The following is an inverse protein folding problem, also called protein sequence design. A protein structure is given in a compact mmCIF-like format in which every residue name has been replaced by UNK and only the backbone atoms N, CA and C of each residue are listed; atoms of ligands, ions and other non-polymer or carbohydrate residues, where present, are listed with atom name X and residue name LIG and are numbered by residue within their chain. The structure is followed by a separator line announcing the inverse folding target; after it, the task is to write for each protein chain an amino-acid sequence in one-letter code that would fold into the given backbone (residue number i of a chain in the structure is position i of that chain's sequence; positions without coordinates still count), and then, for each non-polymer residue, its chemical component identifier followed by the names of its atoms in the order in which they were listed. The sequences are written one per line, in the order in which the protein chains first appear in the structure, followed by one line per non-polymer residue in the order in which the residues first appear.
data_IF_024684555060
#
_entry.id   IF_024684555060
#
_cell.length_a   1.000
_cell.length_b   1.000
_cell.length_c   1.000
_cell.angle_alpha   90.00
_cell.angle_beta   90.00
_cell.angle_gamma   90.00
#
_symmetry.space_group_name_H-M   'P 1'
#
loop_
_entity.id
_entity.type
_entity.pdbx_description
1 polymer ?
#
# COMPACT_ATOMS: atom_id res chain seq x y z
N UNK A 1 18.97 19.37 7.74
CA UNK A 1 19.19 17.99 7.13
C UNK A 1 17.67 17.42 7.01
N UNK A 2 17.61 17.29 5.49
CA UNK A 2 16.07 16.87 4.48
C UNK A 2 16.11 15.09 5.06
N UNK A 3 15.29 14.85 5.62
CA UNK A 3 15.12 13.24 6.21
C UNK A 3 14.73 12.69 5.26
N UNK A 4 15.70 11.26 4.73
CA UNK A 4 15.52 10.49 3.45
C UNK A 4 14.46 9.98 3.81
N UNK A 5 13.44 9.79 2.41
CA UNK A 5 12.22 8.56 2.61
C UNK A 5 12.48 7.84 2.31
N UNK A 6 12.57 6.52 3.30
CA UNK A 6 12.62 5.00 3.10
C UNK A 6 11.64 4.46 2.48
N UNK A 7 10.08 4.96 2.43
CA UNK A 7 8.99 3.96 1.95
C UNK A 7 7.80 4.97 1.82
N UNK A 8 7.89 5.04 0.49
CA UNK A 8 6.32 5.52 0.35
C UNK A 8 4.99 4.29 -0.10
N UNK A 9 3.96 4.65 0.63
CA UNK A 9 3.11 3.73 0.70
C UNK A 9 1.67 4.75 -0.65
N UNK A 10 1.22 4.13 -1.49
CA UNK A 10 0.72 4.59 -2.72
C UNK A 10 -0.54 4.07 -2.54
N UNK A 11 -1.64 4.34 -1.91
CA UNK A 11 -3.30 4.10 -1.85
C UNK A 11 -4.11 4.18 -2.78
N UNK A 12 -4.50 3.95 -3.89
CA UNK A 12 -5.69 4.46 -4.72
C UNK A 12 -6.77 3.68 -3.50
N UNK A 13 -7.55 5.23 -3.63
CA UNK A 13 -8.76 5.01 -3.25
C UNK A 13 -10.21 5.71 -4.29
N UNK A 14 -11.11 4.97 -3.97
CA UNK A 14 -12.35 4.88 -4.53
C UNK A 14 -13.94 4.78 -3.43
N UNK A 15 -14.28 5.45 -2.95
CA UNK A 15 -15.47 5.28 -2.24
C UNK A 15 -15.42 4.72 -0.92
N UNK A 16 -14.66 4.46 -0.07
CA UNK A 16 -14.44 3.83 0.92
C UNK A 16 -13.97 3.84 1.69
N UNK A 17 -14.47 5.31 2.45
CA UNK A 17 -13.25 6.38 2.97
C UNK A 17 -13.28 5.46 4.79
N UNK A 18 -14.02 4.97 5.25
CA UNK A 18 -13.81 4.13 6.51
C UNK A 18 -12.82 3.08 6.31
N UNK A 19 -12.87 2.31 4.97
CA UNK A 19 -11.98 1.76 4.97
C UNK A 19 -10.45 2.24 5.06
N UNK A 20 -10.20 3.12 3.90
CA UNK A 20 -9.11 3.76 3.77
C UNK A 20 -8.47 4.81 5.09
N UNK A 21 -9.18 4.80 6.24
CA UNK A 21 -8.83 5.21 7.27
C UNK A 21 -8.43 3.92 8.08
N UNK A 22 -8.56 3.58 8.46
CA UNK A 22 -8.67 2.06 8.65
C UNK A 22 -6.42 1.49 8.31
N UNK A 23 -6.48 1.33 6.67
CA UNK A 23 -5.61 1.05 6.47
C UNK A 23 -4.64 2.25 6.66
N UNK A 24 -4.57 3.69 6.58
CA UNK A 24 -3.78 4.71 6.54
C UNK A 24 -3.46 4.83 8.44
N UNK A 25 -4.40 4.08 9.44
CA UNK A 25 -4.12 4.25 10.94
C UNK A 25 -3.61 2.47 11.12
N UNK A 26 -3.26 1.94 10.18
CA UNK A 26 -2.30 0.57 10.45
C UNK A 26 -1.06 1.04 10.00
N UNK A 27 -0.52 1.97 9.18
CA UNK A 27 0.57 2.23 8.54
C UNK A 27 1.40 3.27 9.57
N UNK A 28 2.51 2.85 10.37
CA UNK A 28 3.43 3.37 11.59
C UNK A 28 3.68 5.06 11.25
N UNK A 29 3.26 6.34 12.21
CA UNK A 29 3.63 7.56 11.35
C UNK A 29 5.20 7.52 12.36
N UNK A 30 6.33 6.97 11.09
CA UNK A 30 7.41 7.76 11.05
C UNK A 30 8.04 9.07 10.13
N UNK A 31 9.43 9.26 10.46
CA UNK A 31 10.04 10.71 9.90
C UNK A 31 10.03 9.86 7.89
N UNK A 32 10.51 9.27 8.19
CA UNK A 32 11.14 8.71 6.57
C UNK A 32 9.81 7.92 5.81
N UNK A 33 8.77 8.02 6.12
CA UNK A 33 7.56 7.09 5.75
C UNK A 33 6.31 8.05 5.24
N UNK A 34 6.49 8.14 3.90
CA UNK A 34 5.61 9.36 2.70
C UNK A 34 4.26 8.04 2.60
N UNK A 35 2.96 8.74 2.96
CA UNK A 35 1.61 8.18 2.79
C UNK A 35 1.11 9.02 0.85
N UNK A 36 0.81 8.49 0.38
CA UNK A 36 0.09 9.11 -0.70
C UNK A 36 -1.28 8.53 -1.40
N UNK A 37 -2.17 9.04 -1.17
CA UNK A 37 -3.48 8.66 -1.25
C UNK A 37 -3.84 9.45 -2.81
N UNK A 38 -4.54 8.42 -3.72
CA UNK A 38 -4.72 8.82 -4.89
C UNK A 38 -6.76 8.81 -5.06
N UNK A 39 -7.34 9.39 -4.63
CA UNK A 39 -8.25 9.38 -4.89
C UNK A 39 -9.12 9.24 -6.47
N UNK A 40 -10.00 8.41 -6.91
CA UNK A 40 -9.95 7.93 -8.13
C UNK A 40 -11.85 7.87 -8.58
N UNK A 41 -11.68 9.59 -8.12
CA UNK A 41 -12.94 10.28 -8.68
C UNK A 41 -14.35 9.59 -7.30
N UNK A 42 -14.23 9.64 -6.39
CA UNK A 42 -14.99 9.36 -5.56
C UNK A 42 -16.23 10.29 -5.93
N UNK A 43 -17.64 9.35 -5.44
CA UNK A 43 -18.96 10.48 -5.27
C UNK A 43 -18.93 11.42 -4.26
N UNK A 44 -19.30 12.40 -4.10
CA UNK A 44 -19.33 13.38 -3.10
C UNK A 44 -20.81 13.35 -2.57
N UNK A 45 -22.04 12.33 -2.62
CA UNK A 45 -22.28 11.60 -1.89
C UNK A 45 -21.97 10.61 -0.95
N UNK A 46 -20.81 10.44 -1.10
CA UNK A 46 -20.71 8.93 0.05
C UNK A 46 -19.05 9.59 0.98
N UNK A 47 -18.23 10.75 -0.45
CA UNK A 47 -17.07 10.50 0.07
C UNK A 47 -17.06 12.47 0.73
N UNK A 48 -16.84 12.94 2.25
CA UNK A 48 -17.01 14.01 2.81
C UNK A 48 -15.35 14.56 2.32
N UNK A 49 -15.14 15.73 1.56
CA UNK A 49 -13.96 16.06 0.62
C UNK A 49 -13.04 16.95 2.02
N UNK A 50 -13.95 17.46 2.71
CA UNK A 50 -13.95 18.61 3.85
C UNK A 50 -13.25 17.70 4.81
N UNK A 51 -13.67 16.29 4.87
CA UNK A 51 -12.67 15.59 6.33
C UNK A 51 -12.60 14.40 5.24
N UNK A 52 -11.77 14.37 4.52
CA UNK A 52 -10.92 12.95 3.44
C UNK A 52 -10.11 12.68 4.88
N UNK A 53 -10.01 11.33 4.80
CA UNK A 53 -8.94 10.38 5.33
C UNK A 53 -7.47 10.79 5.36
N UNK A 54 -6.74 11.32 6.00
CA UNK A 54 -5.64 11.51 6.07
C UNK A 54 -4.99 13.00 5.56
N UNK A 55 -6.04 13.67 5.62
CA UNK A 55 -6.09 14.83 4.62
C UNK A 55 -5.29 16.29 5.59
N UNK A 56 -5.14 15.95 6.74
CA UNK A 56 -4.26 16.72 7.87
C UNK A 56 -3.45 15.96 8.29
N UNK A 57 -3.08 14.96 7.88
CA UNK A 57 -1.87 14.02 8.63
C UNK A 57 -0.25 14.76 7.75
N UNK A 58 0.65 15.01 8.66
CA UNK A 58 1.95 15.18 8.64
C UNK A 58 2.34 14.82 7.41
N UNK A 59 2.61 13.26 7.61
CA UNK A 59 3.00 12.01 6.31
C UNK A 59 2.40 11.77 5.09
N UNK A 60 1.36 12.39 5.19
CA UNK A 60 0.03 11.80 4.62
C UNK A 60 -0.23 13.14 3.44
N UNK A 61 0.02 12.78 2.20
CA UNK A 61 -0.31 13.27 0.21
C UNK A 61 -1.46 12.95 0.13
N UNK A 62 -2.34 13.70 -0.40
CA UNK A 62 -3.52 13.39 -0.72
C UNK A 62 -4.04 14.15 -2.77
N UNK A 63 -3.80 13.30 -3.15
CA UNK A 63 -4.40 13.87 -4.80
C UNK A 63 -6.09 13.37 -5.37
N UNK A 64 -6.71 14.15 -6.07
CA UNK A 64 -7.80 13.74 -6.41
C UNK A 64 -7.34 13.91 -7.66
N UNK A 65 -8.13 13.44 -8.52
CA UNK A 65 -8.59 12.86 -9.77
C UNK A 65 -10.18 12.99 -10.07
N UNK A 66 -9.67 13.57 -11.73
CA UNK A 66 -11.35 13.82 -11.86
C UNK A 66 -11.95 12.81 -13.05
N UNK A 67 -10.80 11.80 -13.27
CA UNK A 67 -11.31 10.28 -14.26
C UNK A 67 -11.53 9.39 -13.32
N UNK A 68 -12.47 8.76 -13.44
CA UNK A 68 -12.62 7.55 -12.91
C UNK A 68 -11.92 6.02 -13.64
N UNK A 69 -10.41 6.34 -13.53
CA UNK A 69 -9.62 5.21 -14.29
C UNK A 69 -9.31 3.78 -13.97
N UNK A 70 -9.41 3.56 -12.59
CA UNK A 70 -9.18 2.51 -11.72
C UNK A 70 -7.83 2.48 -11.32
N UNK A 71 -8.05 1.70 -9.84
CA UNK A 71 -6.62 1.38 -9.02
C UNK A 71 -5.57 1.38 -9.97
N UNK A 72 -5.16 1.12 -10.72
CA UNK A 72 -3.76 1.03 -11.69
C UNK A 72 -3.16 2.63 -12.38
N UNK A 73 -4.05 3.33 -12.95
CA UNK A 73 -3.76 4.51 -12.94
C UNK A 73 -4.10 5.86 -11.78
N UNK A 74 -4.82 5.28 -10.73
CA UNK A 74 -4.42 5.97 -9.34
C UNK A 74 -2.82 5.75 -8.72
N UNK A 75 -2.99 4.51 -8.86
CA UNK A 75 -1.05 4.11 -8.24
C UNK A 75 -0.26 4.98 -9.18
N UNK A 76 -0.26 4.83 -10.37
CA UNK A 76 0.42 5.01 -11.34
C UNK A 76 0.70 7.01 -11.31
N UNK A 77 -0.30 7.78 -10.96
CA UNK A 77 -0.03 9.21 -10.28
C UNK A 77 0.45 9.26 -9.25
N UNK A 78 -0.27 8.29 -8.35
CA UNK A 78 0.85 8.38 -6.90
C UNK A 78 2.72 7.87 -7.09
N UNK A 79 3.14 7.06 -7.87
CA UNK A 79 4.33 6.49 -8.18
C UNK A 79 4.78 8.17 -8.65
N UNK A 80 4.60 8.99 -9.05
CA UNK A 80 5.02 10.91 -9.54
C UNK A 80 5.20 11.22 -8.81
N UNK A 81 5.15 11.07 -7.17
CA UNK A 81 4.88 11.79 -6.55
C UNK A 81 5.78 11.19 -5.23
N UNK A 82 5.95 9.93 -5.31
CA UNK A 82 6.90 8.92 -4.30
C UNK A 82 8.43 9.26 -4.67
N UNK A 83 8.72 9.54 -3.18
CA UNK A 83 10.12 9.49 -2.93
C UNK A 83 10.70 8.71 -1.99
N UNK A 84 10.04 7.74 -1.77
CA UNK A 84 10.72 6.72 -0.98
C UNK A 84 11.68 5.55 -1.72
N UNK A 85 12.58 5.01 -0.99
CA UNK A 85 13.37 3.72 -1.60
C UNK A 85 12.50 2.94 -2.04
N UNK A 86 11.91 2.56 -1.55
CA UNK A 86 10.56 1.29 -1.54
C UNK A 86 9.65 1.98 -1.35
N UNK A 87 8.43 1.06 -2.41
CA UNK A 87 7.04 1.49 -2.93
C UNK A 87 6.18 0.08 -2.53
N UNK A 88 5.23 0.53 -1.92
CA UNK A 88 4.41 -0.47 -1.19
C UNK A 88 2.97 0.48 -1.76
N UNK A 89 1.97 -0.82 -2.21
CA UNK A 89 0.95 -0.83 -2.85
C UNK A 89 -0.12 -1.38 -2.11
N UNK A 90 -0.63 -0.90 -0.74
CA UNK A 90 -1.91 -1.24 -0.55
C UNK A 90 -3.08 -0.67 -0.89
N UNK A 91 -3.90 -1.69 -0.72
CA UNK A 91 -5.24 -1.54 -1.48
C UNK A 91 -6.70 -0.82 -0.33
N UNK A 92 -6.67 0.63 -0.09
CA UNK A 92 -7.74 1.15 0.72
C UNK A 92 -8.32 0.05 1.58
N UNK A 93 -8.70 -1.13 1.65
CA UNK A 93 -9.35 -1.90 2.27
C UNK A 93 -8.34 -2.55 3.04
N UNK A 94 -6.84 -2.36 2.79
CA UNK A 94 -6.11 -3.63 3.33
C UNK A 94 -5.70 -2.98 4.57
N UNK A 95 -5.23 -3.47 5.75
CA UNK A 95 -4.29 -3.16 6.97
C UNK A 95 -2.95 -3.95 7.41
N UNK A 96 -2.49 -3.43 7.77
CA UNK A 96 -0.86 -4.08 8.56
C UNK A 96 -0.94 -4.53 9.78
N UNK A 97 -0.07 -5.42 9.70
CA UNK A 97 -0.05 -6.03 11.33
C UNK A 97 1.03 -4.96 12.25
N UNK A 98 1.25 -5.27 13.55
CA UNK A 98 1.65 -3.99 14.29
C UNK A 98 3.34 -4.35 13.87
N UNK A 99 3.91 -5.75 13.38
CA UNK A 99 5.21 -5.92 13.26
C UNK A 99 5.91 -5.37 11.88
N UNK A 100 5.11 -4.40 10.94
CA UNK A 100 5.21 -4.03 9.31
C UNK A 100 6.71 -3.51 9.59
N UNK A 101 7.12 -2.79 10.69
CA UNK A 101 8.41 -1.62 10.36
C UNK A 101 9.41 -2.57 10.75
N UNK A 102 9.50 -3.87 11.51
CA UNK A 102 10.51 -4.99 11.57
C UNK A 102 10.55 -6.01 10.80
N UNK A 103 9.77 -6.19 9.69
CA UNK A 103 10.19 -6.80 8.77
C UNK A 103 10.63 -6.05 7.74
N UNK A 104 9.90 -4.72 7.53
CA UNK A 104 10.49 -4.02 6.61
C UNK A 104 12.29 -3.39 6.41
N UNK A 105 12.32 -2.82 7.65
CA UNK A 105 13.59 -2.08 8.17
C UNK A 105 14.58 -3.58 7.87
N UNK A 106 14.17 -4.77 8.06
CA UNK A 106 15.31 -6.02 7.29
C UNK A 106 16.08 -5.77 5.93
N UNK A 107 14.93 -4.77 5.13
CA UNK A 107 15.10 -5.07 3.82
C UNK A 107 15.77 -3.95 3.03
N UNK A 108 15.36 -2.46 4.43
CA UNK A 108 15.63 -1.17 3.59
C UNK A 108 16.91 -1.11 2.54
N UNK A 109 18.19 -1.54 2.73
CA UNK A 109 19.50 -1.57 3.05
C UNK A 109 19.45 -2.79 2.02
N UNK A 110 19.02 -3.75 0.98
CA UNK A 110 19.06 -4.71 0.57
C UNK A 110 19.33 -4.55 -0.81
N UNK A 111 19.70 -5.58 -1.51
CA UNK A 111 20.04 -5.68 -3.08
C UNK A 111 18.88 -6.16 -3.90
N UNK A 112 17.37 -6.58 -3.11
CA UNK A 112 16.57 -6.95 -3.85
C UNK A 112 15.83 -5.52 -4.58
N UNK A 113 15.25 -6.21 -5.72
CA UNK A 113 14.01 -5.33 -6.80
C UNK A 113 13.26 -5.46 -5.99
N UNK A 114 12.61 -6.66 -6.16
CA UNK A 114 11.26 -7.00 -5.28
C UNK A 114 11.04 -7.96 -3.94
N UNK A 115 10.26 -7.41 -2.80
CA UNK A 115 9.99 -8.34 -1.97
C UNK A 115 8.35 -8.08 -2.09
N UNK A 116 8.04 -9.91 -1.85
CA UNK A 116 6.65 -10.01 -1.73
C UNK A 116 6.52 -10.47 -0.19
N UNK A 117 5.45 -10.19 0.27
CA UNK A 117 4.86 -10.61 1.68
C UNK A 117 3.42 -10.95 1.58
N UNK A 118 3.54 -12.07 2.58
CA UNK A 118 2.10 -12.95 2.86
C UNK A 118 1.00 -12.05 3.35
N UNK A 119 -0.01 -12.18 2.17
CA UNK A 119 -1.19 -11.82 3.11
C UNK A 119 -2.29 -12.95 3.18
N UNK A 120 -2.91 -12.53 4.54
CA UNK A 120 -3.97 -12.90 5.23
C UNK A 120 -5.60 -12.97 4.24
N UNK A 121 -6.29 -13.14 4.33
CA UNK A 121 -7.90 -12.70 4.19
C UNK A 121 -8.17 -13.02 5.06
N UNK A 122 -9.32 -11.93 5.48
CA UNK A 122 -9.86 -11.94 6.97
C UNK A 122 -11.23 -12.25 6.32
N UNK A 123 -12.07 -12.86 6.47
CA UNK A 123 -13.68 -12.82 5.89
C UNK A 123 -14.72 -12.22 7.15
N UNK A 124 -14.86 -10.94 7.40
CA UNK A 124 -14.90 -9.73 8.05
C UNK A 124 -16.49 -10.57 9.05
N UNK A 125 -17.00 -11.40 8.30
CA UNK A 125 -18.60 -12.25 9.23
C UNK A 125 -17.63 -12.97 9.83
N UNK A 126 -16.72 -13.66 9.47
CA UNK A 126 -17.00 -14.74 10.28
C UNK A 126 -15.50 -14.79 11.39
N UNK A 127 -14.91 -13.95 10.71
CA UNK A 127 -12.95 -13.67 11.62
C UNK A 127 -12.43 -14.62 11.20
N UNK A 128 -12.43 -15.77 9.83
CA UNK A 128 -12.12 -16.39 9.77
C UNK A 128 -10.65 -16.04 9.02
N UNK A 129 -9.86 -16.78 8.89
CA UNK A 129 -8.15 -16.19 7.82
C UNK A 129 -8.32 -17.29 6.96
N UNK A 130 -8.09 -17.00 5.52
CA UNK A 130 -8.28 -17.83 4.59
C UNK A 130 -6.94 -17.85 3.98
N UNK A 131 -6.03 -18.35 3.23
CA UNK A 131 -4.67 -18.96 2.92
C UNK A 131 -5.13 -17.92 1.41
N UNK A 132 -3.73 -17.30 1.62
CA UNK A 132 -3.74 -16.09 0.03
C UNK A 132 -3.48 -17.38 -1.24
N UNK A 133 -4.81 -17.42 -1.98
CA UNK A 133 -4.37 -18.30 -3.33
C UNK A 133 -3.41 -17.44 -3.74
N UNK A 134 -3.53 -15.83 -3.87
CA UNK A 134 -2.64 -15.23 -4.59
C UNK A 134 -0.78 -15.99 -4.60
N UNK A 135 -0.62 -15.91 -3.09
CA UNK A 135 0.59 -16.00 -2.44
C UNK A 135 0.83 -17.45 -3.28
N UNK A 136 -0.22 -17.99 -3.26
CA UNK A 136 0.59 -19.96 -3.77
C UNK A 136 0.82 -19.76 -5.12
N UNK A 137 -0.12 -18.89 -5.64
CA UNK A 137 0.01 -18.84 -7.04
C UNK A 137 1.42 -18.05 -7.61
N UNK A 138 1.63 -17.02 -7.15
CA UNK A 138 3.43 -16.18 -7.57
C UNK A 138 4.08 -17.24 -6.85
N UNK A 139 4.34 -17.90 -6.03
CA UNK A 139 5.30 -19.03 -5.02
C UNK A 139 5.43 -20.06 -6.39
N UNK A 140 4.12 -20.66 -7.23
CA UNK A 140 4.53 -21.81 -8.04
C UNK A 140 4.84 -21.14 -8.99
N UNK A 141 4.42 -19.92 -9.72
CA UNK A 141 4.70 -19.37 -10.87
C UNK A 141 6.29 -19.06 -10.53
N UNK A 142 6.85 -18.51 -9.90
CA UNK A 142 8.23 -18.07 -9.75
C UNK A 142 9.19 -19.34 -9.45
N UNK A 143 8.50 -20.77 -8.58
CA UNK A 143 9.15 -21.96 -8.62
C UNK A 143 9.38 -22.53 -9.90
N UNK A 144 8.40 -22.50 -11.19
CA UNK A 144 8.86 -22.67 -12.26
C UNK A 144 9.83 -21.85 -13.39
N UNK A 145 10.30 -20.67 -12.73
CA UNK A 145 11.19 -19.63 -13.50
C UNK A 145 12.00 -19.08 -12.86
N UNK A 146 12.89 -19.99 -11.69
CA UNK A 146 13.98 -19.87 -11.24
C UNK A 146 14.57 -19.09 -11.82
N UNK A 147 15.27 -19.36 -12.95
CA UNK A 147 16.53 -18.28 -13.52
C UNK A 147 16.06 -17.01 -14.53
N UNK A 148 14.72 -16.77 -14.09
CA UNK A 148 14.62 -15.56 -14.60
C UNK A 148 14.19 -14.31 -13.96
N UNK A 149 14.22 -14.76 -12.15
CA UNK A 149 13.99 -14.14 -11.12
C UNK A 149 15.13 -14.09 -10.07
N UNK A 150 16.25 -13.48 -9.93
CA UNK A 150 17.27 -13.60 -9.12
C UNK A 150 16.92 -12.83 -7.84
N UNK A 151 15.92 -12.01 -7.79
CA UNK A 151 15.81 -11.06 -6.77
C UNK A 151 14.70 -11.07 -5.79
N UNK A 152 14.20 -11.65 -6.08
CA UNK A 152 12.21 -11.76 -5.29
C UNK A 152 12.45 -12.70 -4.32
N UNK A 153 12.17 -11.90 -2.74
CA UNK A 153 11.89 -12.61 -1.67
C UNK A 153 10.46 -12.95 -0.96
N UNK A 154 10.09 -14.40 -0.72
CA UNK A 154 8.72 -14.02 -0.08
C UNK A 154 8.86 -14.30 1.39
N UNK A 155 7.91 -13.57 2.06
CA UNK A 155 7.88 -13.65 3.26
C UNK A 155 6.22 -13.56 3.69
#
# INVERSE_FOLDING_TARGET
MEIEINYSFIIPHRNVPHLLQRCIDSIPKRDDIQIIIVDDNSDPKIVNFECFPGLNEKCVEVYFTKEGKGAGYARNIGLTYAKGKWFLFPDADDHYTTDLMNVLDKYVNSNYDIIYFACDHIIEKTMEHCDNIISIQIKSYLEGHKDMINNIRYY
#
